data_IF_361997312121
#
_entry.id   IF_361997312121
#
_cell.length_a   1.000
_cell.length_b   1.000
_cell.length_c   1.000
_cell.angle_alpha   90.00
_cell.angle_beta   90.00
_cell.angle_gamma   90.00
#
_symmetry.space_group_name_H-M   'P 1'
#
loop_
_entity.id
_entity.type
_entity.pdbx_description
1 polymer ?
#
# COMPACT_ATOMS: atom_id res chain seq x y z
N UNK A 1 23.25 -68.16 -7.61
CA UNK A 1 23.26 -66.88 -8.67
C UNK A 1 22.07 -66.39 -8.72
N UNK A 2 21.86 -65.45 -7.49
CA UNK A 2 21.88 -63.83 -7.53
C UNK A 2 21.51 -63.38 -8.52
N UNK A 3 21.29 -62.10 -8.15
CA UNK A 3 20.46 -60.90 -8.74
C UNK A 3 19.09 -60.48 -9.51
N UNK A 4 18.30 -60.49 -7.97
CA UNK A 4 17.88 -58.64 -7.74
C UNK A 4 17.66 -58.02 -9.41
N UNK A 5 16.12 -57.32 -9.07
CA UNK A 5 15.78 -56.08 -9.81
C UNK A 5 14.56 -55.35 -8.34
N UNK A 6 14.48 -54.05 -8.06
CA UNK A 6 13.95 -53.33 -7.53
C UNK A 6 12.68 -52.77 -7.86
N UNK A 7 11.81 -52.79 -7.01
CA UNK A 7 10.70 -51.42 -6.98
C UNK A 7 10.02 -51.55 -5.52
N UNK A 8 10.27 -51.03 -4.52
CA UNK A 8 9.95 -49.04 -4.91
C UNK A 8 8.47 -49.15 -3.56
N UNK A 9 9.34 -48.44 -2.73
CA UNK A 9 8.38 -48.46 -1.59
C UNK A 9 8.10 -46.44 -1.56
N UNK A 10 6.77 -46.83 -1.86
CA UNK A 10 6.08 -44.96 -2.30
C UNK A 10 5.92 -44.42 -1.26
N UNK A 11 6.63 -44.30 -0.31
CA UNK A 11 6.43 -43.63 1.16
C UNK A 11 5.88 -42.13 0.53
N UNK A 12 4.42 -41.66 0.72
CA UNK A 12 4.04 -40.79 0.90
C UNK A 12 4.62 -39.77 1.60
N UNK A 13 5.54 -39.14 1.87
CA UNK A 13 5.59 -37.64 2.16
C UNK A 13 5.21 -36.69 1.83
N UNK A 14 4.14 -36.75 3.33
CA UNK A 14 3.98 -35.17 3.56
C UNK A 14 4.73 -34.22 3.26
N UNK A 15 4.57 -33.63 2.31
CA UNK A 15 4.90 -32.31 1.82
C UNK A 15 4.76 -31.15 3.17
N UNK A 16 5.82 -31.08 3.65
CA UNK A 16 5.83 -29.76 4.83
C UNK A 16 5.30 -28.69 4.41
N UNK A 17 4.55 -28.16 5.02
CA UNK A 17 3.97 -26.48 4.26
C UNK A 17 5.00 -26.08 4.89
N UNK A 18 5.27 -24.82 4.36
CA UNK A 18 6.28 -24.24 4.73
C UNK A 18 5.95 -22.95 5.76
N UNK A 19 6.39 -22.60 6.64
CA UNK A 19 6.25 -21.89 7.81
C UNK A 19 6.52 -20.49 7.38
N UNK A 20 5.12 -20.11 6.61
CA UNK A 20 4.71 -18.77 6.09
C UNK A 20 4.20 -17.86 6.53
N UNK A 21 3.34 -18.15 7.93
CA UNK A 21 2.53 -17.35 8.50
C UNK A 21 3.05 -17.79 10.30
N UNK A 22 3.71 -16.23 10.68
CA UNK A 22 3.67 -15.65 12.12
C UNK A 22 4.94 -15.18 12.28
N UNK A 23 4.56 -13.96 11.57
CA UNK A 23 5.64 -13.13 11.93
C UNK A 23 4.41 -11.90 12.11
N UNK A 24 4.45 -10.90 13.74
CA UNK A 24 3.07 -10.14 12.83
C UNK A 24 3.64 -9.15 12.27
N UNK A 25 2.44 -8.72 12.05
CA UNK A 25 2.31 -7.81 10.81
C UNK A 25 2.54 -6.60 11.22
N UNK A 26 3.73 -5.79 10.24
CA UNK A 26 4.31 -4.75 10.94
C UNK A 26 3.73 -3.15 11.10
N UNK A 27 2.44 -3.16 11.22
CA UNK A 27 1.53 -1.93 11.26
C UNK A 27 1.85 -1.69 13.02
N UNK A 28 1.99 -0.14 13.21
CA UNK A 28 1.83 0.17 14.44
C UNK A 28 0.50 1.25 13.97
N UNK A 29 -0.31 1.14 15.19
CA UNK A 29 -1.42 1.49 15.62
C UNK A 29 -1.26 3.00 15.54
N UNK A 30 -2.54 3.67 14.79
CA UNK A 30 -2.22 4.88 14.56
C UNK A 30 -3.13 5.47 15.40
N UNK A 31 -2.67 7.15 16.26
CA UNK A 31 -3.45 7.15 17.39
C UNK A 31 -4.55 8.20 16.42
N UNK A 32 -5.17 8.37 15.22
CA UNK A 32 -6.01 9.05 15.55
C UNK A 32 -6.86 8.00 14.88
N UNK A 33 -8.65 7.85 15.49
CA UNK A 33 -9.43 6.62 15.00
C UNK A 33 -10.09 6.45 13.48
N UNK A 34 -9.83 7.78 12.61
CA UNK A 34 -10.14 7.56 10.95
C UNK A 34 -8.96 6.84 10.50
N UNK A 35 -7.87 7.70 10.73
CA UNK A 35 -6.98 6.55 10.32
C UNK A 35 -6.11 5.23 11.08
N UNK A 36 -6.69 4.64 12.10
CA UNK A 36 -6.10 3.29 12.25
C UNK A 36 -7.60 2.84 11.71
N UNK A 37 -8.81 3.20 11.21
CA UNK A 37 -9.85 2.59 10.61
C UNK A 37 -9.60 2.42 9.06
N UNK A 38 -8.32 3.31 8.39
CA UNK A 38 -8.05 3.22 7.35
C UNK A 38 -6.64 2.45 6.92
N UNK A 39 -6.16 1.87 8.26
CA UNK A 39 -4.97 0.93 8.07
C UNK A 39 -5.58 -0.27 8.47
N UNK A 40 -6.33 -0.34 9.27
CA UNK A 40 -7.21 -1.48 8.98
C UNK A 40 -7.72 -2.33 8.24
N UNK A 41 -8.41 -1.44 7.22
CA UNK A 41 -8.99 -1.58 5.88
C UNK A 41 -7.86 -1.79 4.65
N UNK A 42 -6.73 -1.09 5.08
CA UNK A 42 -5.88 -1.59 4.14
C UNK A 42 -5.41 -2.98 4.16
N UNK A 43 -5.32 -3.62 5.26
CA UNK A 43 -4.64 -4.47 5.93
C UNK A 43 -5.90 -5.72 5.02
N UNK A 44 -6.87 -5.40 5.50
CA UNK A 44 -7.90 -6.17 5.15
C UNK A 44 -8.50 -6.76 4.04
N UNK A 45 -8.33 -5.46 2.89
CA UNK A 45 -7.65 -5.73 1.41
C UNK A 45 -6.80 -6.38 0.91
N UNK A 46 -5.48 -6.14 1.25
CA UNK A 46 -4.05 -6.56 1.58
C UNK A 46 -4.17 -8.09 1.43
N UNK A 47 -5.47 -8.73 2.03
CA UNK A 47 -5.14 -9.84 2.12
C UNK A 47 -5.79 -11.06 1.55
N UNK A 48 -7.01 -10.18 0.74
CA UNK A 48 -7.44 -10.54 -0.35
C UNK A 48 -7.28 -10.71 -1.48
N UNK A 49 -5.99 -10.33 -1.56
CA UNK A 49 -5.01 -9.83 -3.01
C UNK A 49 -5.31 -9.56 -4.06
N UNK A 50 -6.12 -8.67 -4.45
CA UNK A 50 -6.89 -8.25 -5.58
C UNK A 50 -5.84 -7.80 -6.28
N UNK A 51 -6.14 -7.69 -7.78
CA UNK A 51 -5.40 -7.96 -8.85
C UNK A 51 -4.63 -6.34 -9.26
N UNK A 52 -3.81 -6.00 -8.87
CA UNK A 52 -3.20 -4.40 -9.71
C UNK A 52 -3.87 -4.31 -11.59
N UNK A 53 -4.76 -2.93 -11.31
CA UNK A 53 -5.04 -2.96 -12.97
C UNK A 53 -5.72 -1.22 -12.80
N UNK A 54 -5.09 -0.73 -13.69
CA UNK A 54 -5.12 1.07 -13.63
C UNK A 54 -7.03 0.97 -14.61
N UNK A 55 -6.96 -0.06 -15.70
CA UNK A 55 -8.47 0.02 -16.27
C UNK A 55 -9.86 -0.52 -15.38
N UNK A 56 -9.31 -1.55 -14.44
CA UNK A 56 -10.30 -2.01 -13.55
C UNK A 56 -10.14 -1.59 -12.39
N UNK A 57 -9.44 -0.47 -12.09
CA UNK A 57 -9.23 0.35 -10.29
C UNK A 57 -10.68 -0.15 -9.60
N UNK A 58 -11.78 0.28 -10.32
CA UNK A 58 -12.96 0.69 -9.00
C UNK A 58 -13.91 -0.57 -9.34
N UNK A 59 -13.66 -2.18 -10.02
CA UNK A 59 -14.16 -3.36 -10.14
C UNK A 59 -13.76 -4.36 -9.24
N UNK A 60 -14.50 -4.94 -8.74
CA UNK A 60 -14.62 -6.26 -7.55
C UNK A 60 -12.99 -7.01 -7.96
N UNK A 61 -12.19 -7.33 -6.77
CA UNK A 61 -10.78 -7.48 -6.91
C UNK A 61 -9.94 -7.29 -7.52
N UNK A 62 -10.18 -5.95 -7.98
CA UNK A 62 -8.79 -5.43 -8.71
C UNK A 62 -8.45 -3.65 -7.57
N UNK A 63 -7.45 -3.23 -8.12
CA UNK A 63 -7.20 -1.88 -7.13
C UNK A 63 -6.10 -1.43 -8.17
N UNK A 64 -5.49 0.06 -8.19
CA UNK A 64 -4.67 0.64 -8.49
C UNK A 64 -3.92 0.92 -7.31
N UNK A 65 -3.05 2.21 -7.49
CA UNK A 65 -2.13 2.49 -6.08
C UNK A 65 -3.05 3.86 -5.14
N UNK A 66 -3.88 4.17 -6.23
CA UNK A 66 -4.64 5.20 -5.49
C UNK A 66 -6.41 5.49 -5.43
N UNK A 67 -6.55 4.17 -6.31
CA UNK A 67 -8.01 2.89 -5.39
C UNK A 67 -8.11 2.22 -4.42
N UNK A 68 -7.20 1.92 -4.71
CA UNK A 68 -6.51 1.14 -3.26
C UNK A 68 -6.90 2.26 -1.89
N UNK A 69 -5.89 3.08 -2.08
CA UNK A 69 -6.16 4.10 -0.62
C UNK A 69 -7.24 4.85 -0.83
N UNK A 70 -7.98 4.78 -1.85
CA UNK A 70 -9.21 5.73 -1.48
C UNK A 70 -10.38 4.56 -0.73
N UNK A 71 -10.26 2.92 -1.32
CA UNK A 71 -11.17 2.06 -0.71
C UNK A 71 -11.06 1.79 0.42
N UNK A 72 -9.71 1.95 1.06
CA UNK A 72 -9.46 2.10 3.07
C UNK A 72 -9.89 3.54 3.89
N UNK A 73 -9.46 4.81 3.17
CA UNK A 73 -9.80 6.02 3.57
C UNK A 73 -11.56 6.43 3.48
N UNK A 74 -11.94 5.45 2.58
CA UNK A 74 -13.71 5.46 2.30
C UNK A 74 -14.56 4.98 3.26
N UNK A 75 -14.29 3.71 3.76
CA UNK A 75 -14.17 3.53 5.35
C UNK A 75 -14.38 3.81 6.11
N UNK A 76 -13.20 5.16 6.49
CA UNK A 76 -13.18 5.97 7.41
C UNK A 76 -13.80 7.04 7.06
N UNK A 77 -14.61 7.22 6.33
CA UNK A 77 -15.00 8.65 5.84
C UNK A 77 -14.37 9.58 5.17
N UNK A 78 -13.75 9.45 4.60
CA UNK A 78 -12.65 10.81 4.13
C UNK A 78 -12.29 9.84 2.20
N UNK A 79 -12.87 10.85 1.41
CA UNK A 79 -13.51 10.44 0.02
C UNK A 79 -12.14 11.29 -0.67
N UNK A 80 -11.23 11.81 -0.40
CA UNK A 80 -10.48 12.77 -1.40
C UNK A 80 -10.93 13.93 -2.39
N UNK A 81 -12.46 14.23 -1.86
CA UNK A 81 -13.27 15.00 -3.14
C UNK A 81 -14.21 14.09 -3.67
N UNK A 82 -14.22 12.99 -4.23
CA UNK A 82 -15.05 12.08 -4.86
C UNK A 82 -15.34 11.02 -3.75
N UNK A 83 -16.96 10.52 -3.42
CA UNK A 83 -17.69 9.52 -2.88
C UNK A 83 -17.65 8.39 -3.68
N UNK A 84 -17.69 8.65 -4.86
CA UNK A 84 -18.65 7.31 -6.14
C UNK A 84 -17.18 6.86 -6.74
N UNK A 85 -15.72 7.78 -7.14
CA UNK A 85 -14.79 7.67 -8.20
C UNK A 85 -13.54 7.48 -6.99
N UNK A 86 -12.44 6.62 -7.28
CA UNK A 86 -11.10 6.72 -6.89
C UNK A 86 -10.43 7.95 -7.58
N UNK A 87 -10.47 9.29 -6.97
CA UNK A 87 -9.01 9.90 -7.64
C UNK A 87 -8.28 9.57 -7.75
N UNK A 88 -6.87 10.17 -8.71
CA UNK A 88 -5.83 9.93 -8.93
C UNK A 88 -5.01 10.16 -7.76
N UNK A 89 -3.71 9.28 -7.57
CA UNK A 89 -2.82 10.37 -6.69
C UNK A 89 -2.45 11.37 -6.62
N UNK A 90 -2.15 12.10 -7.77
CA UNK A 90 -2.18 13.55 -7.55
C UNK A 90 -3.43 14.20 -7.01
N UNK A 91 -4.57 13.98 -7.51
CA UNK A 91 -5.69 14.65 -6.90
C UNK A 91 -5.73 13.97 -5.84
N UNK A 92 -5.84 12.98 -5.02
CA UNK A 92 -6.04 13.51 -3.70
C UNK A 92 -4.83 13.86 -2.54
N UNK A 93 -3.48 14.05 -3.50
CA UNK A 93 -2.21 15.02 -2.76
C UNK A 93 -3.25 16.50 -2.94
N UNK A 94 -3.54 17.39 -4.36
CA UNK A 94 -4.11 18.08 -4.24
C UNK A 94 -5.09 18.58 -3.20
N UNK A 95 -6.06 17.72 -3.01
CA UNK A 95 -7.18 17.39 -1.95
C UNK A 95 -6.52 17.94 -0.47
N UNK A 96 -5.32 16.89 -0.53
CA UNK A 96 -4.64 17.02 1.10
C UNK A 96 -4.16 18.76 1.20
N UNK A 97 -3.79 19.38 -0.25
CA UNK A 97 -2.74 20.60 -0.43
C UNK A 97 -4.43 21.38 0.06
N UNK A 98 -5.46 21.37 -0.70
CA UNK A 98 -6.34 22.04 -0.36
C UNK A 98 -6.82 22.53 1.28
N UNK A 99 -7.26 21.00 1.89
CA UNK A 99 -7.41 21.17 3.23
C UNK A 99 -6.68 20.99 4.15
N UNK A 100 -5.21 22.27 3.30
CA UNK A 100 -3.73 22.55 4.26
C UNK A 100 -3.55 21.00 5.34
N UNK A 101 -3.32 19.78 4.81
CA UNK A 101 -2.99 18.47 5.54
C UNK A 101 -1.70 17.96 4.70
N UNK A 102 -1.64 19.02 3.58
CA UNK A 102 -0.24 18.18 2.80
C UNK A 102 1.01 18.84 3.33
N UNK A 103 2.32 18.03 3.81
CA UNK A 103 3.74 18.34 3.92
C UNK A 103 4.81 18.41 3.48
N UNK A 104 5.75 18.86 3.43
CA UNK A 104 7.04 18.28 2.78
C UNK A 104 7.75 17.16 3.09
N UNK A 105 7.97 16.33 2.74
CA UNK A 105 9.09 15.19 3.28
C UNK A 105 9.95 16.12 3.60
N UNK A 106 10.21 16.06 5.04
CA UNK A 106 11.97 15.66 5.57
C UNK A 106 12.79 14.98 5.82
N UNK A 107 13.53 15.06 4.77
CA UNK A 107 14.30 13.40 5.19
C UNK A 107 15.81 13.92 5.93
N UNK A 108 15.44 14.00 7.24
CA UNK A 108 16.06 14.06 7.96
C UNK A 108 17.10 12.52 8.77
N UNK A 109 18.29 12.25 8.52
CA UNK A 109 18.38 10.37 9.17
C UNK A 109 17.45 9.44 8.12
N UNK A 110 17.37 9.44 6.69
CA UNK A 110 16.48 8.89 6.13
C UNK A 110 15.52 8.51 6.20
N UNK A 111 14.64 9.08 7.52
CA UNK A 111 13.40 9.15 8.22
C UNK A 111 12.80 10.04 8.72
N UNK A 112 11.57 10.77 7.97
CA UNK A 112 10.53 11.88 8.35
C UNK A 112 9.71 11.52 9.55
N UNK A 113 10.90 12.03 10.81
CA UNK A 113 10.39 11.28 12.14
C UNK A 113 8.65 12.57 12.28
N UNK A 114 8.55 12.69 11.50
CA UNK A 114 7.22 13.22 11.48
C UNK A 114 5.70 12.59 11.33
N UNK A 115 6.38 11.34 9.97
CA UNK A 115 5.33 10.63 9.71
C UNK A 115 4.26 9.55 11.10
N UNK A 116 3.39 9.51 11.04
CA UNK A 116 2.56 8.94 11.70
C UNK A 116 1.95 7.81 10.69
N UNK A 117 1.59 6.63 11.56
CA UNK A 117 1.04 5.41 10.39
C UNK A 117 -0.85 5.93 10.03
N UNK A 118 -0.73 5.94 8.73
CA UNK A 118 -1.98 6.35 8.03
C UNK A 118 -1.67 7.98 7.93
N UNK A 119 -0.77 8.18 7.39
CA UNK A 119 -0.20 9.33 6.41
C UNK A 119 -0.04 8.51 5.02
N UNK A 120 -0.13 9.48 3.94
CA UNK A 120 -0.24 8.93 2.97
C UNK A 120 1.27 9.87 2.27
N UNK A 121 1.82 8.82 1.83
CA UNK A 121 2.95 8.98 0.99
C UNK A 121 2.97 9.28 -0.44
N UNK A 122 3.40 10.63 -1.10
CA UNK A 122 2.60 10.99 -2.58
C UNK A 122 4.19 10.67 -3.37
N UNK A 123 4.58 10.48 -4.26
CA UNK A 123 5.53 9.85 -5.20
C UNK A 123 5.74 10.63 -6.37
N UNK A 124 6.85 11.27 -6.77
CA UNK A 124 7.36 11.54 -8.23
C UNK A 124 7.54 10.66 -9.50
N UNK A 125 7.09 11.28 -10.50
CA UNK A 125 7.62 10.37 -11.96
C UNK A 125 8.99 10.51 -11.73
N UNK A 126 10.27 9.54 -11.74
CA UNK A 126 11.24 9.54 -11.87
C UNK A 126 11.43 9.92 -13.18
N UNK A 127 11.23 9.66 -14.23
CA UNK A 127 11.38 10.38 -15.39
C UNK A 127 10.70 11.21 -16.60
N UNK A 128 10.76 12.31 -16.53
CA UNK A 128 10.08 13.16 -17.25
C UNK A 128 8.79 13.53 -16.98
N UNK A 129 7.87 14.58 -17.21
CA UNK A 129 6.56 14.87 -16.30
C UNK A 129 5.51 14.33 -17.24
N UNK A 130 5.04 14.01 -16.48
CA UNK A 130 3.28 13.35 -16.34
C UNK A 130 1.97 14.46 -16.38
N UNK A 131 2.88 15.63 -16.23
CA UNK A 131 1.50 16.91 -16.76
C UNK A 131 0.58 16.98 -15.34
N UNK A 132 0.90 16.39 -13.79
CA UNK A 132 -0.01 16.02 -12.95
C UNK A 132 0.50 16.46 -11.71
N UNK A 133 -0.20 17.34 -10.73
CA UNK A 133 -0.03 17.69 -9.77
C UNK A 133 1.58 17.27 -8.86
N UNK A 134 2.28 18.09 -8.60
CA UNK A 134 3.79 17.66 -8.15
C UNK A 134 4.36 16.52 -8.66
N UNK A 135 4.03 16.87 -10.28
CA UNK A 135 4.62 14.80 -11.13
C UNK A 135 4.42 14.02 -10.54
N UNK A 136 3.10 14.17 -9.50
CA UNK A 136 2.70 12.73 -8.76
C UNK A 136 2.42 11.28 -9.31
N UNK A 137 2.93 10.54 -9.27
CA UNK A 137 2.96 9.14 -10.34
C UNK A 137 2.24 7.73 -9.36
N UNK A 138 2.27 7.77 -7.76
CA UNK A 138 2.10 6.75 -7.32
C UNK A 138 1.64 7.35 -5.59
N UNK A 139 0.88 6.67 -5.05
CA UNK A 139 0.58 7.15 -3.56
C UNK A 139 0.92 5.56 -2.41
N UNK A 140 1.37 5.99 -1.24
CA UNK A 140 1.31 4.90 -0.49
C UNK A 140 0.69 5.35 1.01
N UNK A 141 0.36 4.10 1.84
CA UNK A 141 0.12 4.38 2.90
C UNK A 141 0.95 4.19 3.99
N UNK A 142 1.17 4.91 4.83
CA UNK A 142 2.78 4.54 6.46
C UNK A 142 1.96 3.91 7.25
N UNK A 143 2.51 3.02 7.62
CA UNK A 143 2.11 1.97 8.24
C UNK A 143 2.81 1.50 9.73
N UNK A 144 3.97 3.08 9.67
CA UNK A 144 4.70 2.82 10.68
C UNK A 144 6.16 2.39 10.71
N UNK A 145 7.33 2.19 11.59
CA UNK A 145 8.72 1.68 11.34
C UNK A 145 8.81 1.75 9.85
N UNK A 146 8.84 2.67 8.77
CA UNK A 146 9.54 2.67 7.98
C UNK A 146 9.27 1.80 6.75
N UNK A 147 8.35 1.18 6.99
CA UNK A 147 7.14 1.14 5.91
C UNK A 147 5.62 1.00 5.81
N UNK A 148 5.57 0.45 4.12
CA UNK A 148 4.44 1.25 4.01
C UNK A 148 3.45 0.11 3.42
N UNK A 149 2.44 0.38 2.74
CA UNK A 149 1.57 -0.62 2.40
C UNK A 149 0.64 0.01 1.20
N UNK A 150 0.80 -0.58 -0.34
CA UNK A 150 0.95 -0.07 -1.16
C UNK A 150 0.15 -0.95 -2.28
N UNK A 151 -0.40 -0.44 -3.21
CA UNK A 151 -0.71 -1.41 -4.67
C UNK A 151 0.21 -1.22 -5.56
N UNK A 152 0.99 -1.74 -5.84
CA UNK A 152 1.96 -1.51 -6.79
C UNK A 152 2.59 -3.11 -7.81
N UNK A 153 3.13 -2.88 -8.64
CA UNK A 153 2.86 -4.35 -9.59
C UNK A 153 1.85 -5.50 -10.11
N UNK A 154 1.67 -6.51 -8.78
CA UNK A 154 0.50 -7.44 -9.47
C UNK A 154 -0.27 -7.09 -8.32
N UNK A 155 -0.12 -6.59 -7.00
CA UNK A 155 -1.37 -6.44 -6.11
C UNK A 155 -0.98 -5.92 -5.04
N UNK A 156 -1.64 -5.57 -4.03
CA UNK A 156 -1.19 -4.92 -2.63
C UNK A 156 0.25 -5.34 -1.77
N UNK A 157 0.95 -4.87 -1.26
CA UNK A 157 1.95 -5.39 -0.26
C UNK A 157 2.77 -4.25 0.09
N UNK A 158 3.58 -5.03 1.62
CA UNK A 158 4.10 -4.34 2.27
C UNK A 158 5.71 -4.05 1.52
N UNK A 159 6.24 -2.73 1.86
CA UNK A 159 7.28 -2.56 1.28
C UNK A 159 7.70 -1.05 0.94
N UNK A 160 8.88 -0.45 1.13
CA UNK A 160 9.39 0.65 0.79
C UNK A 160 9.50 0.51 -0.91
N UNK A 161 8.73 1.56 -1.45
CA UNK A 161 9.03 1.61 -2.32
C UNK A 161 10.22 2.55 -2.56
N UNK A 162 11.42 2.05 -2.14
CA UNK A 162 12.82 2.78 -2.38
C UNK A 162 13.25 3.26 -2.84
N UNK A 163 12.59 2.78 -4.45
CA UNK A 163 13.54 2.93 -6.15
C UNK A 163 12.76 4.79 -6.14
N UNK A 164 11.32 4.95 -5.77
CA UNK A 164 10.46 6.16 -5.78
C UNK A 164 11.32 7.64 -4.99
N UNK A 165 11.19 8.50 -5.65
CA UNK A 165 11.43 9.67 -4.50
C UNK A 165 9.88 10.47 -4.36
N UNK A 166 10.13 10.73 -2.96
CA UNK A 166 8.58 10.92 -2.23
C UNK A 166 8.96 12.78 -1.96
N UNK A 167 7.90 12.95 -3.04
CA UNK A 167 7.32 14.53 -3.11
C UNK A 167 6.97 14.95 -1.84
N UNK A 168 6.15 14.66 -1.36
CA UNK A 168 5.37 15.19 0.06
C UNK A 168 4.36 13.66 0.65
N UNK A 169 4.08 14.08 2.05
CA UNK A 169 3.30 13.33 2.62
C UNK A 169 1.85 14.28 2.81
N UNK A 170 0.66 13.51 3.04
CA UNK A 170 -0.51 14.33 3.61
C UNK A 170 -0.97 13.15 4.89
N UNK A 171 -1.57 14.02 5.50
CA UNK A 171 -2.49 13.18 6.63
C UNK A 171 -3.89 13.57 6.15
N UNK A 172 -4.98 12.51 6.05
CA UNK A 172 -6.38 12.97 5.70
C UNK A 172 -7.07 12.83 6.42
N UNK A 173 -6.68 12.38 7.88
CA UNK A 173 -7.32 12.16 9.11
C UNK A 173 -7.58 13.42 10.60
N UNK A 174 -6.29 14.64 10.07
CA UNK A 174 -6.34 15.63 10.37
C UNK A 174 -7.57 16.92 9.88
#
# INVERSE_FOLDING_TARGET
>A
MAQKKDAGDAKETAVQKSDKDTAAEPVEKPANPQAAEAVDEAVRIYKEHPAYSQAKRMQEGYVDCSSYVWRCYAKAGIFFGQKEYAPTAAEAARWCQEKGVLQTISKEEGRDKTLQPGDLIFYTKRKGNNGRFLNIAHVSIYIGNGKMLHADGDSPAYGDPWYREAAAFGRPSE
#
